data_IF_051805013628
#
_entry.id   IF_051805013628
#
_cell.length_a   1.000
_cell.length_b   1.000
_cell.length_c   1.000
_cell.angle_alpha   90.00
_cell.angle_beta   90.00
_cell.angle_gamma   90.00
#
_symmetry.space_group_name_H-M   'P 1'
#
loop_
_entity.id
_entity.type
_entity.pdbx_description
1 polymer ?
#
# COMPACT_ATOMS: atom_id res chain seq x y z
N UNK A 1 16.87 11.59 -27.90
CA UNK A 1 16.80 10.15 -28.16
C UNK A 1 14.88 10.20 -28.42
N UNK A 2 14.59 10.48 -29.69
CA UNK A 2 12.80 9.90 -29.76
C UNK A 2 13.14 8.26 -30.59
N UNK A 3 13.42 7.09 -29.92
CA UNK A 3 12.91 6.10 -30.31
C UNK A 3 11.43 6.41 -30.38
N UNK A 4 10.49 5.33 -31.03
CA UNK A 4 9.01 5.00 -31.20
C UNK A 4 9.21 4.82 -29.84
N UNK A 5 9.17 5.03 -28.84
CA UNK A 5 8.67 4.23 -27.60
C UNK A 5 6.86 4.28 -27.33
N UNK A 6 6.67 2.89 -28.01
CA UNK A 6 5.37 2.64 -27.95
C UNK A 6 4.76 2.65 -26.43
N UNK A 7 3.57 3.23 -26.17
CA UNK A 7 3.46 3.45 -24.68
C UNK A 7 2.76 1.72 -24.36
N UNK A 8 2.95 1.13 -23.10
CA UNK A 8 2.42 -0.57 -22.89
C UNK A 8 1.40 -0.58 -22.94
N UNK A 9 0.70 -1.13 -23.51
CA UNK A 9 -1.23 -1.13 -23.47
C UNK A 9 -1.50 -1.69 -21.98
N UNK A 10 -1.13 -2.26 -21.40
CA UNK A 10 -1.54 -2.66 -20.41
C UNK A 10 -1.13 -1.80 -18.87
N UNK A 11 -0.78 -1.10 -19.12
CA UNK A 11 0.01 0.23 -18.07
C UNK A 11 -0.61 1.53 -18.44
N UNK A 12 -1.93 1.59 -19.08
CA UNK A 12 -2.06 2.67 -19.82
C UNK A 12 -3.03 3.58 -18.37
N UNK A 13 -3.46 2.73 -17.80
CA UNK A 13 -4.34 3.72 -16.43
C UNK A 13 -3.17 4.09 -15.54
N UNK A 14 -2.30 3.43 -15.37
CA UNK A 14 -0.67 3.51 -14.41
C UNK A 14 -0.21 4.65 -15.14
N UNK A 15 0.00 4.53 -16.19
CA UNK A 15 0.72 6.28 -16.74
C UNK A 15 -0.15 7.32 -16.77
N UNK A 16 -1.48 7.34 -17.43
CA UNK A 16 -2.40 8.48 -16.69
C UNK A 16 -2.36 8.95 -15.47
N UNK A 17 -2.69 7.75 -14.30
CA UNK A 17 -2.26 8.03 -12.95
C UNK A 17 -0.75 9.09 -12.51
N UNK A 18 0.12 8.23 -12.89
CA UNK A 18 1.56 8.96 -12.79
C UNK A 18 1.80 10.15 -13.17
N UNK A 19 1.05 10.80 -14.51
CA UNK A 19 0.95 11.77 -15.07
C UNK A 19 -0.27 12.97 -14.67
N UNK A 20 -1.06 12.74 -13.27
CA UNK A 20 -2.16 13.34 -12.89
C UNK A 20 -3.22 13.61 -14.07
N UNK A 21 -3.66 12.56 -14.59
CA UNK A 21 -4.39 12.60 -15.97
C UNK A 21 -5.69 11.74 -15.22
N UNK A 22 -5.50 10.80 -14.39
CA UNK A 22 -6.74 9.99 -13.74
C UNK A 22 -6.38 9.86 -12.05
N UNK A 23 -6.91 9.83 -11.19
CA UNK A 23 -7.15 9.54 -9.61
C UNK A 23 -6.29 8.27 -9.55
N UNK A 24 -5.41 8.21 -8.69
CA UNK A 24 -5.33 7.19 -8.03
C UNK A 24 -6.31 6.13 -7.21
N UNK A 25 -6.04 5.28 -7.24
CA UNK A 25 -7.15 4.42 -6.63
C UNK A 25 -7.64 4.55 -5.00
N UNK A 26 -6.45 5.34 -4.43
CA UNK A 26 -6.98 5.11 -2.68
C UNK A 26 -7.93 6.74 -3.05
N UNK A 27 -7.29 7.26 -3.71
CA UNK A 27 -8.14 8.84 -3.76
C UNK A 27 -9.43 8.27 -4.10
N UNK A 28 -9.91 7.73 -5.00
CA UNK A 28 -11.17 7.08 -5.48
C UNK A 28 -11.85 6.36 -4.40
N UNK A 29 -11.40 5.53 -3.64
CA UNK A 29 -11.54 4.77 -2.18
C UNK A 29 -12.36 5.75 -1.20
N UNK A 30 -11.55 6.80 -0.90
CA UNK A 30 -11.40 8.07 0.13
C UNK A 30 -12.67 8.84 -0.45
N UNK A 31 -13.70 8.47 -1.96
CA UNK A 31 -14.97 9.18 -2.17
C UNK A 31 -15.72 7.94 -2.08
N UNK A 32 -16.10 6.80 -2.27
CA UNK A 32 -17.03 6.28 -1.63
C UNK A 32 -17.57 6.44 -0.24
N UNK A 33 -18.56 6.81 0.04
CA UNK A 33 -19.20 6.57 1.29
C UNK A 33 -19.89 5.37 1.97
N UNK A 34 -19.19 4.85 3.28
CA UNK A 34 -19.59 3.34 3.90
C UNK A 34 -19.74 4.36 5.33
N UNK A 35 -21.55 3.69 5.63
CA UNK A 35 -21.17 3.79 6.57
C UNK A 35 -21.32 2.21 7.72
N UNK A 36 -20.22 2.21 9.15
CA UNK A 36 -19.96 1.49 9.85
C UNK A 36 -19.62 1.55 10.73
N UNK A 37 -19.71 0.78 11.89
CA UNK A 37 -19.39 0.41 13.21
C UNK A 37 -18.02 -0.16 13.43
N UNK A 38 -16.96 1.14 14.38
CA UNK A 38 -15.65 0.31 14.45
C UNK A 38 -15.92 -1.24 15.50
N UNK A 39 -16.90 -0.73 16.55
CA UNK A 39 -17.22 -2.10 17.18
C UNK A 39 -17.59 -3.75 16.23
N UNK A 40 -18.17 -3.06 14.97
CA UNK A 40 -18.70 -4.22 14.24
C UNK A 40 -17.87 -5.49 14.16
N UNK A 41 -18.42 -6.72 13.78
CA UNK A 41 -17.14 -7.99 13.75
C UNK A 41 -16.28 -7.94 12.09
N UNK A 42 -15.38 -8.50 12.05
CA UNK A 42 -14.79 -8.82 10.87
C UNK A 42 -15.81 -9.67 9.86
N UNK A 43 -16.35 -9.86 9.78
CA UNK A 43 -17.08 -10.55 8.91
C UNK A 43 -18.20 -9.38 8.46
N UNK A 44 -18.98 -8.77 9.13
CA UNK A 44 -19.74 -7.72 9.13
C UNK A 44 -19.23 -6.58 8.28
N UNK A 45 -17.69 -6.16 9.22
CA UNK A 45 -17.20 -5.61 7.77
C UNK A 45 -16.50 -5.18 6.35
N UNK A 46 -16.23 -6.81 6.89
CA UNK A 46 -16.49 -7.29 4.89
C UNK A 46 -17.54 -7.53 4.41
N UNK A 47 -18.56 -7.62 5.15
CA UNK A 47 -19.61 -7.04 4.13
C UNK A 47 -19.95 -6.42 3.70
N UNK A 48 -19.59 -5.00 4.74
CA UNK A 48 -19.71 -3.66 3.80
C UNK A 48 -18.96 -3.25 2.74
N UNK A 49 -17.68 -3.94 2.95
CA UNK A 49 -16.77 -3.86 2.03
C UNK A 49 -17.11 -4.32 0.61
N UNK A 50 -17.67 -5.09 0.53
CA UNK A 50 -17.87 -6.45 -0.92
C UNK A 50 -18.97 -5.48 -1.04
N UNK A 51 -19.77 -4.80 -0.48
CA UNK A 51 -20.79 -4.21 -1.34
C UNK A 51 -20.35 -2.37 -1.66
N UNK A 52 -19.56 -1.74 -0.94
CA UNK A 52 -19.42 -0.99 -1.26
C UNK A 52 -18.14 -0.82 -2.32
N UNK A 53 -17.33 -2.26 -2.58
CA UNK A 53 -16.74 -2.38 -3.63
C UNK A 53 -17.66 -2.46 -4.86
N UNK A 54 -18.93 -2.41 -4.93
CA UNK A 54 -19.51 -2.47 -6.02
C UNK A 54 -19.64 -0.67 -6.68
N UNK A 55 -19.81 -0.09 -5.60
CA UNK A 55 -19.60 2.00 -5.94
C UNK A 55 -18.42 1.93 -6.42
N UNK A 56 -17.41 1.38 -5.72
CA UNK A 56 -15.78 2.02 -6.58
C UNK A 56 -15.96 1.45 -7.63
N UNK A 57 -15.66 0.25 -8.07
CA UNK A 57 -15.85 -0.49 -9.59
C UNK A 57 -16.63 0.70 -10.61
N UNK A 58 -17.69 0.83 -10.55
CA UNK A 58 -18.59 1.80 -10.85
C UNK A 58 -18.03 3.74 -10.61
N UNK A 59 -17.49 4.03 -10.07
CA UNK A 59 -17.06 5.28 -10.28
C UNK A 59 -15.12 4.90 -10.60
N UNK A 60 -14.57 3.60 -10.92
CA UNK A 60 -13.54 3.95 -11.18
C UNK A 60 -13.88 3.63 -13.09
N UNK A 61 -14.93 3.02 -13.26
CA UNK A 61 -15.35 2.91 -14.62
C UNK A 61 -15.75 4.57 -15.79
N UNK A 62 -16.82 5.07 -14.59
CA UNK A 62 -17.00 6.55 -14.70
C UNK A 62 -16.14 7.63 -14.89
N UNK A 63 -14.99 7.57 -14.06
CA UNK A 63 -13.76 8.39 -14.21
C UNK A 63 -12.87 8.26 -15.22
N UNK A 64 -13.18 9.62 -15.92
CA UNK A 64 -11.99 9.80 -16.83
C UNK A 64 -11.09 11.32 -16.61
N UNK A 65 -10.78 11.79 -15.66
CA UNK A 65 -10.07 12.73 -15.43
C UNK A 65 -10.19 12.58 -13.94
N UNK A 66 -9.20 13.55 -13.59
CA UNK A 66 -9.03 14.12 -12.15
C UNK A 66 -10.15 15.12 -11.90
N UNK A 67 -10.96 15.55 -12.70
CA UNK A 67 -12.20 16.86 -11.93
C UNK A 67 -13.08 16.06 -12.01
N UNK A 68 -13.13 14.71 -12.66
CA UNK A 68 -14.48 13.50 -12.32
C UNK A 68 -14.09 13.41 -11.09
N UNK A 69 -13.35 13.42 -10.11
CA UNK A 69 -13.02 12.73 -8.72
C UNK A 69 -14.00 13.39 -7.56
N UNK A 70 -14.87 12.52 -7.03
CA UNK A 70 -15.97 13.30 -5.59
C UNK A 70 -14.88 13.66 -4.93
N UNK A 71 -15.49 14.89 -4.08
CA UNK A 71 -14.69 15.25 -3.01
C UNK A 71 -14.36 13.99 -1.83
N UNK A 72 -13.61 13.87 -0.93
CA UNK A 72 -13.18 13.39 -0.08
C UNK A 72 -14.83 12.92 0.82
N UNK A 73 -15.36 11.73 1.76
CA UNK A 73 -15.71 11.60 2.59
C UNK A 73 -15.53 11.63 4.22
N UNK A 74 -16.37 11.82 4.53
CA UNK A 74 -16.17 11.78 5.91
C UNK A 74 -15.73 10.60 6.68
N UNK A 75 -16.87 9.64 6.29
CA UNK A 75 -16.63 7.71 6.62
C UNK A 75 -16.19 7.03 4.89
N UNK A 76 -15.34 6.59 4.85
CA UNK A 76 -15.17 6.25 3.10
C UNK A 76 -14.52 4.40 3.47
N UNK A 77 -14.79 4.21 1.98
CA UNK A 77 -14.06 2.68 1.96
C UNK A 77 -12.91 2.72 1.99
N UNK A 78 -11.90 3.76 1.60
CA UNK A 78 -10.45 3.75 2.85
C UNK A 78 -10.38 3.65 4.75
N UNK A 79 -11.46 4.25 4.85
CA UNK A 79 -11.19 4.24 6.53
C UNK A 79 -11.93 3.00 6.38
N UNK A 80 -12.74 2.43 5.99
CA UNK A 80 -13.27 0.64 6.36
C UNK A 80 -11.95 -0.18 6.14
N UNK A 81 -11.17 -0.06 4.97
CA UNK A 81 -10.30 -0.96 5.12
C UNK A 81 -9.37 -0.81 6.11
N UNK A 82 -8.93 0.29 5.97
CA UNK A 82 -8.06 0.58 7.44
C UNK A 82 -8.83 0.15 8.83
N UNK A 83 -9.83 -0.04 8.80
CA UNK A 83 -10.57 -0.49 9.88
C UNK A 83 -10.69 -1.50 10.22
N UNK A 84 -10.88 -2.76 8.94
CA UNK A 84 -10.04 -4.13 9.16
C UNK A 84 -9.36 -4.50 9.15
N UNK A 85 -7.63 -3.40 8.78
CA UNK A 85 -6.36 -3.77 8.66
C UNK A 85 -6.11 -3.63 10.39
N UNK A 86 -6.82 -2.74 10.72
CA UNK A 86 -6.62 -2.86 12.73
C UNK A 86 -7.07 -3.63 13.35
N UNK A 87 -8.21 -4.59 12.94
CA UNK A 87 -8.88 -5.41 13.69
C UNK A 87 -8.03 -6.72 13.41
N UNK A 88 -7.66 -6.80 12.10
CA UNK A 88 -6.50 -8.34 11.59
C UNK A 88 -5.30 -8.18 12.84
N UNK A 89 -4.91 -7.19 12.83
CA UNK A 89 -3.22 -6.91 13.47
C UNK A 89 -4.03 -7.85 14.89
N UNK A 90 -4.52 -7.73 15.50
CA UNK A 90 -4.87 -8.23 16.66
C UNK A 90 -5.30 -10.20 16.69
N UNK A 91 -5.46 -10.46 15.59
CA UNK A 91 -4.86 -12.08 15.21
C UNK A 91 -4.60 -12.10 13.64
N UNK A 92 -3.51 -12.01 13.54
CA UNK A 92 -2.67 -11.29 12.33
C UNK A 92 -2.78 -12.17 11.50
N UNK A 93 -2.49 -12.30 10.41
CA UNK A 93 -3.16 -12.98 8.99
C UNK A 93 -3.19 -12.22 7.84
N UNK A 94 -1.93 -11.33 7.69
CA UNK A 94 -1.79 -10.46 6.50
C UNK A 94 -0.88 -11.58 5.33
N UNK A 95 -0.26 -12.45 6.25
CA UNK A 95 0.32 -13.33 5.38
C UNK A 95 -0.17 -14.51 5.17
N UNK A 96 0.21 -15.97 4.38
CA UNK A 96 -0.29 -17.21 4.32
C UNK A 96 -0.02 -18.31 5.48
N UNK A 97 0.99 -17.86 6.28
CA UNK A 97 1.09 -18.36 7.81
C UNK A 97 0.26 -18.19 8.47
N UNK A 98 -0.86 -17.06 8.56
CA UNK A 98 -1.84 -16.63 9.34
C UNK A 98 -1.63 -17.33 10.79
N UNK A 99 -0.41 -16.41 11.22
CA UNK A 99 0.19 -16.83 12.90
C UNK A 99 -0.61 -16.17 14.12
N UNK A 100 -1.82 -15.42 13.67
CA UNK A 100 -2.24 -14.91 14.36
C UNK A 100 -1.90 -14.68 15.98
N UNK A 101 -0.76 -14.26 15.51
CA UNK A 101 0.44 -12.86 16.40
C UNK A 101 -0.54 -11.44 16.80
N UNK A 102 -0.45 -11.15 18.02
CA UNK A 102 -1.93 -9.86 18.54
C UNK A 102 -0.37 -8.81 18.28
N UNK A 103 -0.76 -8.12 17.59
CA UNK A 103 0.45 -7.18 17.29
C UNK A 103 0.28 -5.91 18.30
N UNK A 104 -1.23 -5.86 18.76
CA UNK A 104 -1.43 -4.57 19.60
C UNK A 104 -0.86 -4.78 20.15
N UNK A 105 -0.82 -6.28 20.78
CA UNK A 105 -0.04 -6.19 22.11
C UNK A 105 1.22 -6.84 22.23
N UNK A 106 1.89 -6.60 21.76
CA UNK A 106 3.37 -6.81 21.06
C UNK A 106 3.67 -8.33 20.79
N UNK A 107 2.56 -9.32 20.73
CA UNK A 107 3.17 -10.41 20.62
C UNK A 107 3.35 -10.17 18.56
N UNK A 108 4.79 -11.16 18.36
CA UNK A 108 5.41 -11.20 17.49
C UNK A 108 4.93 -13.16 16.94
N UNK A 109 4.97 -13.51 15.32
CA UNK A 109 4.13 -14.29 14.67
C UNK A 109 5.53 -15.25 14.23
N UNK A 110 5.71 -15.42 13.33
CA UNK A 110 6.91 -15.84 12.41
C UNK A 110 8.04 -15.57 11.73
N UNK A 111 7.63 -14.02 11.38
CA UNK A 111 7.88 -12.96 10.51
C UNK A 111 8.60 -11.99 12.10
N UNK A 112 8.91 -12.03 13.39
CA UNK A 112 8.85 -11.99 14.11
C UNK A 112 8.90 -10.23 14.61
N UNK A 113 8.04 -9.65 13.50
CA UNK A 113 7.40 -7.96 13.90
C UNK A 113 6.97 -8.20 14.86
N UNK A 114 6.32 -6.45 15.25
CA UNK A 114 5.17 -5.75 16.04
C UNK A 114 4.64 -5.50 15.38
N UNK A 115 3.54 -4.24 16.12
CA UNK A 115 2.66 -3.09 15.30
C UNK A 115 3.65 -1.92 14.28
N UNK A 116 4.94 -1.55 15.12
CA UNK A 116 5.70 -0.92 14.26
C UNK A 116 6.20 -1.20 13.15
N UNK A 117 6.07 -0.64 11.71
CA UNK A 117 6.82 -0.30 10.78
C UNK A 117 7.66 0.07 10.79
N UNK A 118 8.75 -0.70 10.22
CA UNK A 118 10.43 -0.23 10.18
C UNK A 118 10.88 -0.41 8.52
N UNK A 119 11.94 0.69 8.21
CA UNK A 119 12.11 1.13 7.07
C UNK A 119 13.80 0.50 6.91
N UNK A 120 14.52 -0.18 6.62
CA UNK A 120 16.14 -0.15 6.02
C UNK A 120 16.51 1.04 5.38
N UNK A 121 15.72 0.92 4.50
CA UNK A 121 16.18 1.93 2.74
C UNK A 121 15.27 2.68 2.27
N UNK A 122 15.60 3.80 1.64
CA UNK A 122 14.32 4.31 0.80
C UNK A 122 15.29 4.86 -0.09
N UNK A 123 15.25 4.98 -1.47
CA UNK A 123 15.95 5.96 -2.91
C UNK A 123 14.95 5.71 -3.63
N UNK A 124 15.72 6.56 -5.15
CA UNK A 124 15.10 6.49 -6.07
C UNK A 124 15.68 5.39 -6.81
N UNK A 125 15.30 4.01 -6.98
CA UNK A 125 15.69 3.53 -7.48
C UNK A 125 15.95 3.25 -9.03
N UNK A 126 16.74 2.90 -10.05
CA UNK A 126 16.94 3.03 -11.32
C UNK A 126 17.17 1.48 -11.84
N UNK A 127 17.14 0.73 -10.87
CA UNK A 127 17.14 -0.91 -11.56
C UNK A 127 15.63 -1.65 -12.25
N UNK A 128 14.77 -0.59 -11.93
CA UNK A 128 13.44 -1.43 -12.09
C UNK A 128 12.96 -1.29 -13.70
N UNK A 129 12.23 -2.03 -14.27
CA UNK A 129 11.61 -1.60 -15.63
C UNK A 129 11.55 -0.40 -16.13
N UNK A 130 11.83 0.00 -17.21
CA UNK A 130 12.21 1.25 -17.38
C UNK A 130 10.85 1.99 -17.70
N UNK A 131 9.93 1.39 -17.47
CA UNK A 131 8.85 1.98 -17.27
C UNK A 131 8.52 2.52 -16.28
N UNK A 132 8.93 2.13 -15.08
CA UNK A 132 9.12 2.32 -13.66
C UNK A 132 10.12 3.25 -12.76
N UNK A 133 11.29 3.50 -13.79
CA UNK A 133 12.70 3.90 -13.16
C UNK A 133 11.90 5.55 -13.73
N UNK A 134 12.75 6.40 -12.93
CA UNK A 134 13.02 6.26 -11.59
C UNK A 134 11.65 6.10 -10.47
N UNK A 135 12.15 4.66 -9.68
CA UNK A 135 11.23 4.30 -8.75
C UNK A 135 10.97 4.72 -7.07
N UNK A 136 10.45 5.26 -6.51
CA UNK A 136 10.96 5.37 -5.41
C UNK A 136 10.92 4.35 -4.06
N UNK A 137 11.88 2.92 -3.80
CA UNK A 137 11.89 1.74 -3.34
C UNK A 137 11.55 2.10 -1.61
N UNK A 138 11.12 1.71 -1.35
CA UNK A 138 11.28 1.59 0.49
C UNK A 138 11.28 0.16 0.46
N UNK A 139 12.32 -0.04 1.04
CA UNK A 139 12.93 -1.74 1.58
C UNK A 139 12.32 -1.37 3.09
N UNK A 140 11.25 -2.20 3.32
CA UNK A 140 10.58 -2.64 4.86
C UNK A 140 11.60 -4.15 5.46
N UNK A 141 11.96 -3.67 6.65
CA UNK A 141 12.48 -5.17 7.37
C UNK A 141 11.50 -5.85 8.02
N UNK A 142 12.17 -7.27 8.15
CA UNK A 142 11.44 -8.49 8.24
C UNK A 142 10.83 -9.12 6.69
N UNK A 143 10.99 -10.86 7.08
CA UNK A 143 10.27 -11.61 6.04
C UNK A 143 9.21 -12.67 6.23
N UNK A 144 8.58 -13.11 5.86
CA UNK A 144 7.82 -14.34 6.06
C UNK A 144 8.21 -15.36 5.66
N UNK A 145 9.43 -15.36 4.62
CA UNK A 145 9.73 -16.06 3.89
C UNK A 145 11.29 -16.19 4.62
N UNK A 146 12.68 -17.33 4.63
CA UNK A 146 14.08 -17.38 4.92
C UNK A 146 14.98 -18.36 3.72
N UNK A 147 14.76 -17.55 2.55
CA UNK A 147 15.75 -18.09 1.95
C UNK A 147 16.71 -18.58 1.76
N UNK A 148 17.65 -19.39 1.48
CA UNK A 148 18.96 -19.57 1.56
C UNK A 148 19.55 -18.68 0.59
N UNK A 149 19.04 -18.55 -0.53
CA UNK A 149 20.20 -17.18 -0.90
C UNK A 149 19.71 -15.42 -1.07
N UNK A 150 18.72 -15.35 -0.11
CA UNK A 150 18.27 -14.02 0.05
C UNK A 150 19.08 -12.83 0.08
N UNK A 151 19.30 -12.20 -1.18
CA UNK A 151 20.01 -10.75 -1.70
C UNK A 151 19.69 -9.79 -0.36
N UNK A 152 18.46 -9.83 0.24
CA UNK A 152 17.84 -8.65 1.57
C UNK A 152 18.45 -9.64 2.85
N UNK A 153 19.60 -10.73 2.87
CA UNK A 153 19.26 -11.18 3.93
C UNK A 153 19.10 -10.96 5.16
N UNK A 154 20.02 -9.49 5.53
CA UNK A 154 20.33 -8.72 6.56
C UNK A 154 19.14 -7.87 6.72
N UNK A 155 18.16 -7.60 6.13
CA UNK A 155 17.45 -6.67 6.37
C UNK A 155 15.69 -7.64 6.77
N UNK A 156 15.99 -8.54 6.27
CA UNK A 156 14.81 -9.89 6.17
C UNK A 156 14.67 -10.47 7.06
N UNK A 157 15.86 -10.92 7.98
CA UNK A 157 16.19 -11.70 9.24
C UNK A 157 16.51 -11.26 9.83
N UNK A 158 16.43 -9.83 10.23
CA UNK A 158 16.90 -8.61 11.37
C UNK A 158 15.45 -7.94 11.20
N UNK A 159 14.61 -8.01 12.04
CA UNK A 159 13.18 -7.10 11.94
C UNK A 159 13.64 -6.18 12.44
N UNK A 160 14.20 -6.31 13.44
CA UNK A 160 14.60 -4.75 14.20
C UNK A 160 15.73 -4.08 13.81
N UNK A 161 16.25 -4.03 12.70
CA UNK A 161 17.28 -3.36 12.01
C UNK A 161 16.97 -1.93 11.52
N UNK A 162 15.51 -1.75 11.42
CA UNK A 162 15.47 -0.54 10.59
C UNK A 162 14.95 0.68 11.51
N UNK A 163 15.05 1.59 10.30
CA UNK A 163 13.86 2.81 11.34
C UNK A 163 12.63 2.75 11.47
N UNK A 164 11.99 3.09 12.70
CA UNK A 164 10.68 3.06 13.21
C UNK A 164 9.88 4.66 12.18
N UNK A 165 9.02 4.05 11.74
CA UNK A 165 8.24 4.98 10.62
C UNK A 165 6.91 5.47 11.04
N UNK A 166 5.70 6.37 11.11
CA UNK A 166 4.70 6.68 11.02
C UNK A 166 3.90 6.64 9.43
N UNK A 167 2.73 6.43 9.42
CA UNK A 167 2.14 6.26 7.88
C UNK A 167 2.51 7.83 7.66
N UNK A 168 2.16 8.80 8.36
CA UNK A 168 2.27 10.34 7.96
C UNK A 168 3.56 10.72 7.66
N UNK A 169 4.78 10.29 8.41
CA UNK A 169 5.95 10.63 7.88
C UNK A 169 6.16 9.89 6.37
N UNK A 170 5.79 8.58 6.71
CA UNK A 170 5.96 7.91 5.21
C UNK A 170 5.53 7.94 4.19
N UNK A 171 4.26 9.19 4.31
CA UNK A 171 3.46 9.85 3.36
C UNK A 171 4.28 10.71 3.08
N UNK A 172 5.09 10.96 3.91
CA UNK A 172 5.56 12.71 3.47
C UNK A 172 6.64 12.30 2.54
N UNK A 173 7.76 11.56 2.99
CA UNK A 173 8.89 11.13 2.77
C UNK A 173 8.58 10.56 0.49
N UNK A 174 7.32 9.75 0.64
CA UNK A 174 6.86 9.35 -1.06
C UNK A 174 6.55 10.75 -1.36
N UNK A 175 5.58 11.73 -1.09
CA UNK A 175 5.47 13.31 -1.62
C UNK A 175 6.83 13.99 -2.29
N UNK A 176 7.22 13.97 -1.41
CA UNK A 176 8.88 14.13 -1.34
C UNK A 176 9.92 13.59 -2.88
N UNK A 177 9.70 12.22 -2.84
CA UNK A 177 10.19 11.74 -3.80
C UNK A 177 9.59 11.63 -5.04
N UNK A 178 8.20 11.87 -4.56
CA UNK A 178 6.84 12.34 -5.70
C UNK A 178 7.86 13.90 -6.66
N UNK A 179 8.07 14.69 -5.58
CA UNK A 179 8.56 15.99 -5.74
C UNK A 179 9.74 15.63 -6.90
N UNK A 180 10.54 14.66 -6.65
CA UNK A 180 12.29 14.73 -7.19
C UNK A 180 12.35 13.58 -8.33
N UNK A 181 11.05 13.96 -8.86
CA UNK A 181 10.49 13.16 -9.82
C UNK A 181 10.53 11.40 -9.78
N UNK A 182 10.27 10.98 -8.82
CA UNK A 182 9.51 9.36 -8.65
C UNK A 182 8.77 9.14 -9.72
N UNK A 183 8.43 7.65 -9.92
CA UNK A 183 7.02 7.83 -11.38
C UNK A 183 6.09 7.40 -10.35
N UNK A 184 6.49 6.03 -9.45
CA UNK A 184 6.05 5.59 -8.13
C UNK A 184 6.56 5.83 -7.02
N UNK A 185 6.03 4.74 -6.15
CA UNK A 185 5.98 4.21 -5.10
C UNK A 185 6.07 2.56 -4.99
N UNK A 186 7.41 2.11 -4.47
CA UNK A 186 7.80 1.15 -5.14
C UNK A 186 7.78 0.30 -3.28
N UNK A 187 7.33 -0.47 -2.71
CA UNK A 187 7.03 -0.86 -1.51
C UNK A 187 7.68 -2.57 -1.30
N UNK A 188 9.21 -2.72 -0.90
CA UNK A 188 10.01 -3.76 -0.37
C UNK A 188 9.36 -4.87 0.65
N UNK A 189 8.27 -5.70 0.60
CA UNK A 189 8.00 -6.42 1.44
C UNK A 189 7.65 -5.42 2.19
N UNK A 190 6.25 -4.73 1.73
CA UNK A 190 5.30 -4.16 2.60
C UNK A 190 4.30 -4.91 3.59
N UNK A 191 4.28 -5.86 3.49
CA UNK A 191 3.38 -7.35 4.70
C UNK A 191 4.12 -8.43 4.19
N UNK A 192 4.91 -8.27 5.81
CA UNK A 192 5.82 -9.30 5.86
C UNK A 192 5.42 -10.75 6.77
#
# INVERSE_FOLDING_TARGET
MNLNYREPIHLSRYLKVMRDLLPSQFLISRSVSVDFNKDSSIPELWGLHHDAMKSFRERMERISSMHDLPPPVASSLLDLKVEIANKILENCHFCERRCRADRKHKKTGYCKLDAVSRYSAEFLHQGEEPELVPSHTIFFTGCNFRCAYCQNWDISQAPCSGTPILPQELAMTITLRRAYGSRNVNFVTPTP
#
